data_IF_281912125755
#
_entry.id   IF_281912125755
#
_cell.length_a   1.000
_cell.length_b   1.000
_cell.length_c   1.000
_cell.angle_alpha   90.00
_cell.angle_beta   90.00
_cell.angle_gamma   90.00
#
_symmetry.space_group_name_H-M   'P 1'
#
loop_
_entity.id
_entity.type
_entity.pdbx_description
1 polymer ?
#
# COMPACT_ATOMS: atom_id res chain seq x y z
N UNK A 1 13.49 -0.17 0.12
CA UNK A 1 12.08 -0.78 -0.64
C UNK A 1 12.37 -1.77 -0.49
N UNK A 2 11.36 -2.92 0.86
CA UNK A 2 11.15 -3.78 1.08
C UNK A 2 9.28 -4.06 0.86
N UNK A 3 9.19 -5.49 0.55
CA UNK A 3 8.02 -5.96 0.44
C UNK A 3 7.57 -6.76 0.35
N UNK A 4 6.35 -6.98 1.28
CA UNK A 4 5.59 -8.13 1.79
C UNK A 4 4.69 -8.31 1.37
N UNK A 5 4.38 -9.81 0.86
CA UNK A 5 3.22 -10.59 0.20
C UNK A 5 2.50 -11.56 1.00
N UNK A 6 1.36 -11.22 1.21
CA UNK A 6 0.28 -12.17 2.48
C UNK A 6 -0.20 -12.63 1.27
N UNK A 7 -0.65 -13.91 1.57
CA UNK A 7 -1.76 -14.02 0.44
C UNK A 7 -2.96 -14.89 1.66
N UNK A 8 -4.26 -14.20 1.90
CA UNK A 8 -5.19 -14.77 2.82
C UNK A 8 -6.04 -15.28 1.44
N UNK A 9 -6.88 -16.54 2.45
CA UNK A 9 -7.77 -17.20 1.82
C UNK A 9 -9.20 -17.51 2.63
N UNK A 10 -9.92 -16.63 2.23
CA UNK A 10 -11.32 -16.64 3.27
C UNK A 10 -12.85 -17.32 2.48
N UNK A 11 -13.55 -17.95 3.00
CA UNK A 11 -14.90 -18.31 2.34
C UNK A 11 -15.98 -17.41 3.26
N UNK A 12 -17.09 -16.68 1.99
CA UNK A 12 -18.18 -16.42 2.17
C UNK A 12 -18.87 -16.84 1.28
N UNK A 13 -20.22 -17.39 1.99
CA UNK A 13 -21.28 -17.46 0.98
C UNK A 13 -20.81 -18.65 -0.07
N UNK A 14 -20.17 -19.76 0.60
CA UNK A 14 -19.49 -20.98 -0.36
C UNK A 14 -18.57 -20.78 -0.93
N UNK A 15 -18.31 -18.83 -1.39
CA UNK A 15 -17.35 -18.40 -2.38
C UNK A 15 -15.82 -18.48 -1.88
N UNK A 16 -14.83 -19.32 -2.04
CA UNK A 16 -13.12 -19.08 -2.15
C UNK A 16 -12.70 -18.25 -2.34
N UNK A 17 -13.00 -16.84 -1.79
CA UNK A 17 -11.88 -15.50 -1.96
C UNK A 17 -10.46 -15.34 -1.58
N UNK A 18 -9.62 -15.34 -2.69
CA UNK A 18 -8.16 -15.30 -2.25
C UNK A 18 -7.99 -13.28 -1.91
N UNK A 19 -7.38 -13.30 -0.84
CA UNK A 19 -7.14 -11.96 -0.68
C UNK A 19 -5.18 -11.80 -0.96
N UNK A 20 -4.66 -10.77 -1.75
CA UNK A 20 -3.23 -10.86 -1.83
C UNK A 20 -2.40 -9.20 -0.99
N UNK A 21 -2.44 -9.34 0.31
CA UNK A 21 -2.31 -8.03 0.81
C UNK A 21 -0.84 -7.79 0.39
N UNK A 22 -0.56 -6.84 -0.51
CA UNK A 22 0.90 -6.55 -0.18
C UNK A 22 1.16 -4.97 0.26
N UNK A 23 2.64 -5.30 1.19
CA UNK A 23 2.96 -3.93 2.26
C UNK A 23 4.18 -3.53 1.36
N UNK A 24 4.49 -2.52 1.25
CA UNK A 24 5.36 -1.79 0.71
C UNK A 24 6.25 -0.97 1.31
N UNK A 25 7.41 -0.65 2.31
CA UNK A 25 7.84 0.64 2.50
C UNK A 25 8.53 1.14 1.91
N UNK A 26 9.06 2.46 2.24
CA UNK A 26 9.24 3.39 1.31
C UNK A 26 10.20 4.65 2.15
N UNK A 27 11.28 4.56 2.41
CA UNK A 27 11.95 5.75 3.29
C UNK A 27 12.48 6.86 2.27
N UNK A 28 12.43 8.27 2.51
CA UNK A 28 12.22 9.36 1.50
C UNK A 28 12.28 10.37 2.55
N UNK A 29 12.55 11.13 2.12
CA UNK A 29 13.31 12.72 2.95
C UNK A 29 11.52 13.45 3.21
N UNK A 30 11.88 14.05 4.23
CA UNK A 30 10.56 14.74 4.93
C UNK A 30 10.26 16.10 4.40
N UNK A 31 10.00 16.01 2.96
CA UNK A 31 9.49 17.18 2.24
C UNK A 31 8.57 17.28 1.63
N UNK A 32 7.64 18.48 1.69
CA UNK A 32 6.53 18.38 0.89
C UNK A 32 6.22 18.04 -0.03
N UNK A 33 6.55 18.10 -0.87
CA UNK A 33 6.25 17.35 -2.67
C UNK A 33 6.41 15.65 -2.58
N UNK A 34 7.32 15.23 -1.30
CA UNK A 34 7.26 13.47 -1.67
C UNK A 34 5.81 13.26 -1.10
N UNK A 35 5.27 13.95 -0.10
CA UNK A 35 4.07 13.38 0.41
C UNK A 35 2.96 13.33 -0.44
N UNK A 36 3.18 14.94 -1.09
CA UNK A 36 2.29 14.98 -2.56
C UNK A 36 2.04 14.30 -3.49
N UNK A 37 3.27 13.74 -3.74
CA UNK A 37 3.45 12.72 -5.14
C UNK A 37 2.98 11.47 -4.35
N UNK A 38 3.48 11.30 -3.19
CA UNK A 38 2.23 9.91 -2.99
C UNK A 38 0.73 9.88 -2.94
N UNK A 39 0.84 10.77 -2.41
CA UNK A 39 -1.04 11.34 -2.20
C UNK A 39 -1.74 10.97 -3.49
N UNK A 40 -1.08 11.87 -4.61
CA UNK A 40 -1.45 11.63 -6.46
C UNK A 40 -1.09 10.17 -6.99
N UNK A 41 -0.27 10.01 -6.24
CA UNK A 41 0.10 8.79 -7.39
C UNK A 41 -0.80 7.73 -6.53
N UNK A 42 -1.56 7.76 -5.23
CA UNK A 42 -2.39 6.34 -4.67
C UNK A 42 -3.35 6.08 -5.76
N UNK A 43 -4.03 7.10 -6.88
CA UNK A 43 -4.98 6.64 -7.96
C UNK A 43 -4.54 5.36 -8.95
N UNK A 44 -3.05 5.96 -9.38
CA UNK A 44 -2.38 5.46 -10.29
C UNK A 44 -2.03 4.00 -10.05
N UNK A 45 -1.61 3.56 -8.35
CA UNK A 45 -1.23 2.16 -7.74
C UNK A 45 -2.72 1.65 -7.64
N UNK A 46 -3.88 2.41 -7.63
CA UNK A 46 -5.09 1.40 -7.50
C UNK A 46 -5.42 0.66 -8.98
N UNK A 47 -5.07 1.42 -9.48
CA UNK A 47 -5.30 1.17 -11.09
C UNK A 47 -3.95 -0.05 -11.81
N UNK A 48 -3.00 -0.16 -11.11
CA UNK A 48 -1.60 -0.93 -11.63
C UNK A 48 -1.66 -1.86 -10.48
N UNK A 49 -2.11 -1.88 -9.78
CA UNK A 49 -2.41 -3.17 -8.59
C UNK A 49 -3.87 -3.67 -8.59
N UNK A 50 -4.83 -3.09 -9.26
CA UNK A 50 -6.08 -3.78 -9.44
C UNK A 50 -6.93 -4.21 -8.23
N UNK A 51 -6.17 -3.15 -7.36
CA UNK A 51 -7.25 -2.80 -6.04
C UNK A 51 -8.18 -1.79 -5.94
N UNK A 52 -9.56 -2.63 -5.15
CA UNK A 52 -10.43 -1.33 -5.14
C UNK A 52 -10.27 -0.31 -4.52
N UNK A 53 -9.00 -0.48 -3.43
CA UNK A 53 -8.33 0.78 -2.62
C UNK A 53 -6.97 0.55 -1.91
N UNK A 54 -6.38 1.22 -1.91
CA UNK A 54 -5.01 1.39 -1.19
C UNK A 54 -4.80 1.90 0.41
N UNK A 55 -4.24 1.75 1.24
CA UNK A 55 -4.07 2.88 2.32
C UNK A 55 -2.38 3.00 2.31
N UNK A 56 -2.44 3.95 2.36
CA UNK A 56 -1.01 4.75 2.57
C UNK A 56 -0.89 5.15 4.29
N UNK A 57 0.26 5.26 4.30
CA UNK A 57 0.25 6.02 6.06
C UNK A 57 1.95 6.35 5.73
N UNK A 58 2.40 7.70 5.77
CA UNK A 58 3.21 8.51 6.37
C UNK A 58 3.48 8.56 7.94
N UNK A 59 4.87 8.41 8.13
CA UNK A 59 5.36 8.70 9.34
C UNK A 59 6.68 9.33 9.78
N UNK A 60 6.85 10.13 9.73
CA UNK A 60 8.15 10.62 10.50
C UNK A 60 9.08 9.86 11.25
N UNK A 61 10.11 9.42 10.44
CA UNK A 61 10.98 8.79 11.66
C UNK A 61 11.83 9.53 11.90
N UNK A 62 11.89 10.04 13.21
CA UNK A 62 13.30 10.77 13.78
C UNK A 62 14.89 9.60 14.50
N UNK A 63 15.30 10.00 13.77
CA UNK A 63 16.89 9.68 13.75
C UNK A 63 17.57 10.18 15.31
N UNK A 64 17.69 9.80 16.30
CA UNK A 64 18.63 9.40 17.46
C UNK A 64 19.90 9.63 17.08
#
# INVERSE_FOLDING_TARGET
>A
MNIIIVKGHWIYQSTLYEDKLVRVWIDTEDIPSNLEFIRNYKEILKERFQQLDIWITAQQIEVI
#
